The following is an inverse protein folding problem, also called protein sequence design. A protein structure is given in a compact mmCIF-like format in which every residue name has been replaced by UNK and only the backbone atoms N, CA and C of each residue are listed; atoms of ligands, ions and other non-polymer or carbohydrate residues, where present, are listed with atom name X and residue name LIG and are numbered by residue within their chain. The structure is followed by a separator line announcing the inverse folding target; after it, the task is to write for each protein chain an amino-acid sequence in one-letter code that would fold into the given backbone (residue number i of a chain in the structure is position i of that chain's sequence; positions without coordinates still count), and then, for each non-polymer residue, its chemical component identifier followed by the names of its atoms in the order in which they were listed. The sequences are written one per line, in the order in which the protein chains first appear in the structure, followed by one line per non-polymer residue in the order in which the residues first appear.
data_IF_202271058837
#
_entry.id   IF_202271058837
#
_cell.length_a   1.000
_cell.length_b   1.000
_cell.length_c   1.000
_cell.angle_alpha   90.00
_cell.angle_beta   90.00
_cell.angle_gamma   90.00
#
_symmetry.space_group_name_H-M   'P 1'
#
loop_
_entity.id
_entity.type
_entity.pdbx_description
1 polymer ?
#
# COMPACT_ATOMS: atom_id res chain seq x y z
N UNK A 1 -8.50 42.47 10.40
CA UNK A 1 -9.50 41.17 9.85
C UNK A 1 -8.36 40.64 8.95
N UNK A 2 -7.61 41.12 8.17
CA UNK A 2 -7.21 40.20 6.80
C UNK A 2 -5.79 39.62 7.11
N UNK A 3 -4.84 40.33 8.08
CA UNK A 3 -4.03 39.14 8.98
C UNK A 3 -4.29 38.31 9.14
N UNK A 4 -5.44 37.78 9.94
CA UNK A 4 -5.86 36.65 11.12
C UNK A 4 -6.23 35.41 10.14
N UNK A 5 -6.74 36.09 8.79
CA UNK A 5 -7.68 34.85 7.50
C UNK A 5 -6.36 34.86 7.31
N UNK A 6 -5.31 35.23 6.57
CA UNK A 6 -4.07 35.03 5.89
C UNK A 6 -3.01 34.06 6.93
N UNK A 7 -3.13 34.06 8.17
CA UNK A 7 -2.63 33.24 8.89
C UNK A 7 -3.01 32.27 8.88
N UNK A 8 -4.27 31.93 9.20
CA UNK A 8 -5.09 30.80 9.23
C UNK A 8 -5.36 29.86 8.10
N UNK A 9 -5.39 30.69 6.80
CA UNK A 9 -4.79 29.79 5.84
C UNK A 9 -3.32 29.00 5.27
N UNK A 10 -2.37 29.66 5.80
CA UNK A 10 -1.01 29.26 6.33
C UNK A 10 -1.19 28.01 6.84
N UNK A 11 -1.29 28.12 7.94
CA UNK A 11 -1.71 26.92 8.92
C UNK A 11 -2.80 25.49 8.53
N UNK A 12 -3.30 25.65 7.64
CA UNK A 12 -4.26 25.05 7.13
C UNK A 12 -3.64 24.76 6.17
N UNK A 13 -3.09 24.94 5.01
CA UNK A 13 -2.05 24.18 4.48
C UNK A 13 -0.61 23.56 4.82
N UNK A 14 -0.56 24.02 5.97
CA UNK A 14 0.76 23.14 6.71
C UNK A 14 -0.17 21.96 7.49
N UNK A 15 -1.07 21.84 7.94
CA UNK A 15 -1.71 20.85 8.26
C UNK A 15 -2.22 19.84 7.47
N UNK A 16 -2.59 20.07 6.06
CA UNK A 16 -3.46 19.13 4.60
C UNK A 16 -1.98 18.57 4.31
N UNK A 17 -0.77 19.61 4.33
CA UNK A 17 0.77 18.79 3.91
C UNK A 17 0.87 17.45 4.77
N UNK A 18 0.90 17.86 6.25
CA UNK A 18 1.09 16.77 7.22
C UNK A 18 0.40 15.40 7.29
N UNK A 19 -1.15 16.01 7.03
CA UNK A 19 -2.33 15.01 6.73
C UNK A 19 -1.78 14.11 5.29
N UNK A 20 -1.41 14.74 4.69
CA UNK A 20 -1.05 13.93 3.21
C UNK A 20 -0.59 13.51 3.40
N UNK A 21 0.93 13.59 3.59
CA UNK A 21 2.16 13.20 3.60
C UNK A 21 2.18 11.97 4.99
N UNK A 22 1.51 11.57 5.62
CA UNK A 22 0.80 10.81 6.63
C UNK A 22 1.77 10.60 8.04
N UNK A 23 2.09 11.86 8.13
CA UNK A 23 3.22 12.55 9.34
C UNK A 23 2.47 11.90 10.61
N UNK A 24 0.98 12.45 10.45
CA UNK A 24 -0.05 12.74 11.57
C UNK A 24 -0.17 11.60 12.03
N UNK A 25 -0.52 10.46 10.93
CA UNK A 25 -0.68 9.00 11.43
C UNK A 25 -0.06 8.00 11.69
N UNK A 26 1.69 9.03 11.42
CA UNK A 26 2.66 7.92 11.83
C UNK A 26 2.75 8.64 13.57
N UNK A 27 2.82 9.60 13.68
CA UNK A 27 2.76 10.30 15.26
C UNK A 27 1.45 9.57 15.81
N UNK A 28 0.32 9.63 15.46
CA UNK A 28 -0.96 8.77 16.59
C UNK A 28 -0.73 7.65 16.84
N UNK A 29 -0.34 6.86 15.63
CA UNK A 29 0.46 5.56 15.40
C UNK A 29 1.67 5.37 16.91
N UNK A 30 2.82 6.15 17.05
CA UNK A 30 3.84 5.99 18.05
C UNK A 30 3.01 6.32 19.12
N UNK A 31 2.22 7.33 19.30
CA UNK A 31 1.42 7.80 20.64
C UNK A 31 0.34 6.95 21.04
N UNK A 32 -0.11 6.01 20.55
CA UNK A 32 -1.06 4.78 20.65
C UNK A 32 0.02 3.79 21.12
N UNK A 33 1.23 3.30 20.65
CA UNK A 33 2.25 2.24 20.71
C UNK A 33 2.55 2.74 22.50
N UNK A 34 2.88 3.94 22.80
CA UNK A 34 3.19 4.22 23.73
C UNK A 34 1.89 4.12 24.84
N UNK A 35 1.16 4.49 24.81
CA UNK A 35 -0.22 4.45 25.06
C UNK A 35 -0.48 3.24 26.01
N UNK A 36 -0.27 2.30 25.04
CA UNK A 36 -0.76 0.74 25.13
C UNK A 36 0.52 0.03 25.90
N UNK A 37 1.70 0.58 25.73
CA UNK A 37 3.23 -0.07 26.52
C UNK A 37 2.46 0.19 28.43
N UNK A 38 2.50 -1.43 28.81
CA UNK A 38 2.52 -2.25 29.79
C UNK A 38 3.07 -1.53 31.49
N UNK A 39 4.29 -1.28 30.55
CA UNK A 39 5.37 -0.60 31.55
C UNK A 39 6.17 0.89 30.57
N UNK A 40 5.81 1.76 31.46
CA UNK A 40 6.08 3.29 31.09
C UNK A 40 7.11 3.29 30.57
N UNK A 41 8.04 3.54 29.68
CA UNK A 41 9.30 3.79 29.52
C UNK A 41 9.90 5.11 30.28
N UNK A 42 11.23 5.11 30.90
CA UNK A 42 11.36 5.55 32.07
C UNK A 42 11.54 7.25 30.98
N UNK A 43 12.04 7.01 29.99
CA UNK A 43 12.24 8.65 29.00
C UNK A 43 11.12 7.90 27.77
N UNK A 44 9.72 8.71 27.68
CA UNK A 44 9.22 8.52 26.27
C UNK A 44 9.31 9.31 25.08
N UNK A 45 10.57 10.75 25.69
CA UNK A 45 10.85 11.21 24.34
C UNK A 45 12.13 10.71 23.33
N UNK A 46 12.69 9.41 24.08
CA UNK A 46 13.81 8.02 23.36
C UNK A 46 12.77 7.31 22.60
N UNK A 47 11.78 6.79 23.35
CA UNK A 47 10.80 6.12 22.55
C UNK A 47 10.22 6.30 21.56
N UNK A 48 9.92 7.53 21.41
CA UNK A 48 8.99 8.23 20.38
C UNK A 48 10.35 8.36 19.65
N UNK A 49 11.31 9.05 18.89
CA UNK A 49 12.71 9.10 18.57
C UNK A 49 12.91 7.84 17.80
N UNK A 50 12.86 6.62 18.33
CA UNK A 50 13.40 5.15 18.63
C UNK A 50 11.99 4.65 17.03
N UNK A 51 10.53 5.37 17.97
CA UNK A 51 9.76 4.50 16.67
C UNK A 51 9.47 5.22 15.41
N UNK A 52 9.64 6.25 16.12
CA UNK A 52 9.59 7.61 14.66
C UNK A 52 10.30 7.02 13.40
N UNK A 53 11.28 6.66 13.94
CA UNK A 53 12.27 6.07 12.45
C UNK A 53 12.31 4.78 12.02
N UNK A 54 11.64 3.87 12.90
CA UNK A 54 11.04 2.58 12.57
C UNK A 54 9.74 2.83 11.55
N UNK A 55 8.77 3.67 12.27
CA UNK A 55 7.04 3.60 11.64
C UNK A 55 7.44 4.68 10.16
N UNK A 56 8.48 5.00 9.87
CA UNK A 56 8.91 5.69 8.73
C UNK A 56 9.66 4.44 7.70
N UNK A 57 10.45 3.79 7.85
CA UNK A 57 10.92 2.85 7.07
C UNK A 57 9.58 1.82 6.51
N UNK A 58 8.56 1.17 7.85
CA UNK A 58 7.71 0.02 7.68
C UNK A 58 6.70 0.78 6.72
N UNK A 59 6.06 2.40 6.18
CA UNK A 59 5.38 2.87 5.66
C UNK A 59 5.80 2.87 4.09
N UNK A 60 7.29 3.00 4.33
CA UNK A 60 7.84 2.63 2.67
C UNK A 60 7.98 1.72 2.37
N UNK A 61 7.81 1.04 2.96
CA UNK A 61 8.21 -0.52 2.38
C UNK A 61 6.67 -1.44 2.16
N UNK A 62 5.48 -0.59 3.42
CA UNK A 62 4.29 -1.36 3.06
C UNK A 62 3.88 -0.56 1.86
N UNK A 63 3.67 0.74 1.42
CA UNK A 63 3.81 1.32 -0.01
C UNK A 63 4.07 0.48 -1.24
N UNK A 64 5.32 0.24 -0.85
CA UNK A 64 6.38 -0.50 -2.08
C UNK A 64 5.36 -2.09 -2.23
N UNK A 65 5.36 -2.50 -1.19
CA UNK A 65 4.94 -4.28 -1.43
C UNK A 65 3.09 -3.92 -2.12
N UNK A 66 2.43 -3.03 -1.82
CA UNK A 66 0.98 -2.55 -1.99
C UNK A 66 1.27 -2.70 -3.94
N UNK A 67 2.19 -1.38 -3.92
CA UNK A 67 2.59 -1.42 -5.54
C UNK A 67 2.68 -2.97 -5.88
N UNK A 68 3.61 -3.38 -5.79
CA UNK A 68 3.95 -4.93 -6.20
C UNK A 68 2.96 -5.69 -5.82
N UNK A 69 2.06 -5.69 -5.65
CA UNK A 69 0.58 -6.70 -5.76
C UNK A 69 -0.25 -6.20 -6.62
N UNK A 70 -0.37 -4.57 -6.63
CA UNK A 70 -1.40 -4.61 -7.67
C UNK A 70 -0.65 -4.52 -9.18
N UNK A 71 0.63 -4.46 -9.81
CA UNK A 71 0.81 -4.90 -10.58
C UNK A 71 1.32 -6.25 -10.65
N UNK A 72 1.68 -7.11 -10.07
CA UNK A 72 1.58 -9.00 -10.07
C UNK A 72 0.06 -9.51 -10.37
N UNK A 73 -1.31 -8.42 -10.00
CA UNK A 73 -2.47 -9.08 -10.02
C UNK A 73 -2.81 -8.78 -11.60
N UNK A 74 -2.61 -7.14 -11.84
CA UNK A 74 -2.30 -7.16 -13.44
C UNK A 74 -1.81 -7.75 -14.28
N UNK A 75 -0.57 -8.42 -13.95
CA UNK A 75 0.01 -9.34 -14.93
C UNK A 75 -1.02 -10.76 -14.66
N UNK A 76 -1.21 -10.96 -13.88
CA UNK A 76 -2.14 -12.73 -13.27
C UNK A 76 -2.92 -12.14 -14.39
N UNK A 77 -4.11 -11.19 -14.12
CA UNK A 77 -5.28 -10.67 -15.01
C UNK A 77 -4.89 -10.53 -16.60
N UNK A 78 -3.43 -10.21 -17.25
CA UNK A 78 -3.24 -10.32 -18.66
C UNK A 78 -2.98 -11.62 -18.86
N UNK A 79 -2.04 -12.51 -18.30
CA UNK A 79 -1.66 -13.54 -18.55
C UNK A 79 -2.63 -14.75 -18.44
N UNK A 80 -3.62 -14.57 -17.76
CA UNK A 80 -4.83 -15.22 -17.71
C UNK A 80 -5.92 -14.95 -19.04
N UNK A 81 -6.06 -13.78 -19.49
CA UNK A 81 -6.61 -13.27 -20.91
C UNK A 81 -6.32 -14.00 -21.91
N UNK A 82 -5.06 -13.63 -21.65
CA UNK A 82 -3.72 -14.32 -22.95
C UNK A 82 -3.86 -15.66 -22.78
N UNK A 83 -3.95 -16.76 -22.32
CA UNK A 83 -4.37 -18.57 -22.05
C UNK A 83 -5.79 -18.24 -22.31
N UNK A 84 -6.89 -17.47 -22.26
CA UNK A 84 -8.20 -17.92 -22.31
C UNK A 84 -8.01 -17.66 -24.37
N UNK A 85 -7.55 -16.78 -24.47
CA UNK A 85 -7.53 -16.68 -26.42
C UNK A 85 -6.70 -17.94 -26.87
N UNK A 86 -5.43 -18.41 -25.86
CA UNK A 86 -4.48 -18.88 -26.89
C UNK A 86 -5.78 -20.55 -26.95
N UNK A 87 -6.07 -20.71 -25.95
CA UNK A 87 -7.19 -22.26 -25.39
C UNK A 87 -8.10 -21.94 -26.29
N UNK A 88 -8.71 -20.73 -26.66
CA UNK A 88 -9.62 -20.88 -28.10
C UNK A 88 -9.67 -20.83 -29.46
N UNK A 89 -8.28 -20.62 -29.29
CA UNK A 89 -7.61 -20.54 -30.96
C UNK A 89 -7.13 -21.90 -30.93
N UNK A 90 -6.41 -23.04 -30.20
CA UNK A 90 -6.47 -24.33 -29.67
C UNK A 90 -7.53 -25.01 -30.30
N UNK A 91 -8.52 -24.93 -29.93
CA UNK A 91 -9.86 -25.31 -29.71
C UNK A 91 -10.51 -25.56 -31.39
N UNK A 92 -10.22 -24.34 -31.96
CA UNK A 92 -10.54 -24.33 -33.25
C UNK A 92 -9.46 -25.22 -34.35
N UNK A 93 -8.29 -25.34 -33.82
CA UNK A 93 -7.02 -25.97 -34.27
C UNK A 93 -7.00 -27.53 -34.17
N UNK A 94 -7.87 -28.02 -32.87
CA UNK A 94 -8.38 -29.24 -32.51
C UNK A 94 -9.38 -29.65 -33.30
N UNK A 95 -9.68 -29.96 -34.27
CA UNK A 95 -10.66 -31.18 -34.88
C UNK A 95 -10.60 -32.02 -34.18
N UNK A 96 -11.59 -32.52 -33.02
CA UNK A 96 -11.63 -34.16 -32.85
C UNK A 96 -10.72 -34.84 -33.66
N UNK A 97 -9.68 -35.26 -33.15
CA UNK A 97 -9.38 -36.02 -32.63
C UNK A 97 -9.75 -37.70 -31.85
N UNK A 98 -11.03 -37.19 -32.75
CA UNK A 98 -11.79 -38.80 -32.16
C UNK A 98 -12.44 -39.55 -33.22
N UNK A 99 -10.93 -39.73 -34.68
CA UNK A 99 -11.25 -40.68 -35.21
C UNK A 99 -10.02 -41.27 -35.54
N UNK A 100 -9.53 -42.96 -35.46
CA UNK A 100 -8.91 -43.49 -35.68
C UNK A 100 -7.72 -44.07 -34.58
N UNK A 101 -9.03 -44.47 -33.55
CA UNK A 101 -7.83 -45.79 -32.99
C UNK A 101 -8.87 -46.93 -33.57
N UNK A 102 -8.34 -47.56 -34.54
CA UNK A 102 -7.82 -48.39 -34.75
C UNK A 102 -8.01 -49.62 -34.14
N UNK A 103 -8.53 -50.61 -35.50
CA UNK A 103 -8.42 -52.46 -35.74
C UNK A 103 -9.74 -52.76 -34.07
#
# INVERSE_FOLDING_TARGET
SCHFRASESKREHFRRYLEKAGVLDSLTSVLVALYEETEKPNNALDFLKQHLGVAGQESADTEALQQELRDMRQRCELLAEENKDLKNRLQRYEPTQEDGAAE
#
